data_IF_608202595570
#
_entry.id   IF_608202595570
#
_cell.length_a   1.000
_cell.length_b   1.000
_cell.length_c   1.000
_cell.angle_alpha   90.00
_cell.angle_beta   90.00
_cell.angle_gamma   90.00
#
_symmetry.space_group_name_H-M   'P 1'
#
loop_
_entity.id
_entity.type
_entity.pdbx_description
1 polymer ?
#
# COMPACT_ATOMS: atom_id res chain seq x y z
N UNK A 1 -69.80 -60.00 3.49
CA UNK A 1 -68.85 -59.75 4.30
C UNK A 1 -69.05 -57.93 4.62
N UNK A 2 -70.21 -57.65 5.54
CA UNK A 2 -69.97 -58.18 6.80
C UNK A 2 -69.36 -56.87 7.67
N UNK A 3 -69.62 -55.78 7.95
CA UNK A 3 -70.07 -55.99 9.40
C UNK A 3 -69.53 -56.44 10.51
N UNK A 4 -67.89 -55.62 10.92
CA UNK A 4 -67.28 -55.93 12.33
C UNK A 4 -66.64 -54.87 12.17
N UNK A 5 -66.45 -53.69 13.39
CA UNK A 5 -65.65 -53.08 13.84
C UNK A 5 -66.55 -51.18 13.40
N UNK A 6 -67.62 -51.34 14.02
CA UNK A 6 -68.11 -50.26 14.81
C UNK A 6 -68.25 -51.25 16.09
N UNK A 7 -67.26 -50.71 17.02
CA UNK A 7 -67.17 -51.06 18.17
C UNK A 7 -66.45 -50.66 19.67
N UNK A 8 -66.17 -49.74 20.64
CA UNK A 8 -65.21 -48.85 20.92
C UNK A 8 -64.78 -47.73 20.30
N UNK A 9 -65.81 -46.67 20.94
CA UNK A 9 -66.53 -45.99 22.21
C UNK A 9 -65.18 -45.82 23.30
N UNK A 10 -64.88 -45.17 23.53
CA UNK A 10 -64.78 -44.51 24.98
C UNK A 10 -63.46 -45.21 25.40
N UNK A 11 -62.54 -44.18 25.65
CA UNK A 11 -61.68 -43.71 26.97
C UNK A 11 -60.74 -43.00 26.91
N UNK A 12 -60.58 -41.67 26.42
CA UNK A 12 -59.98 -40.99 27.31
C UNK A 12 -60.23 -39.28 26.85
N UNK A 13 -61.30 -39.24 27.88
CA UNK A 13 -61.96 -37.34 28.04
C UNK A 13 -60.40 -37.40 28.88
N UNK A 14 -59.33 -36.71 28.40
CA UNK A 14 -58.27 -35.79 28.72
C UNK A 14 -58.74 -34.74 29.35
N UNK A 15 -59.58 -34.49 30.68
CA UNK A 15 -59.92 -33.19 30.82
C UNK A 15 -58.64 -32.40 30.58
N UNK A 16 -58.73 -31.23 30.08
CA UNK A 16 -57.80 -30.63 29.70
C UNK A 16 -58.38 -29.01 30.49
N UNK A 17 -57.52 -29.02 32.14
CA UNK A 17 -58.07 -27.85 33.17
C UNK A 17 -57.11 -26.96 31.90
N UNK A 18 -58.33 -25.94 31.56
CA UNK A 18 -58.58 -24.27 31.26
C UNK A 18 -58.32 -24.05 32.34
N UNK A 19 -56.53 -23.86 32.55
CA UNK A 19 -56.13 -22.96 33.73
C UNK A 19 -56.11 -21.31 32.87
N UNK A 20 -56.75 -20.36 33.00
CA UNK A 20 -57.04 -19.33 32.88
C UNK A 20 -56.03 -18.72 33.56
N UNK A 21 -54.73 -18.43 32.97
CA UNK A 21 -53.89 -17.53 33.70
C UNK A 21 -53.86 -16.03 32.87
N UNK A 22 -54.18 -15.15 34.39
CA UNK A 22 -55.04 -14.06 34.07
C UNK A 22 -53.25 -13.38 33.39
N UNK A 23 -53.74 -12.22 32.80
CA UNK A 23 -52.34 -11.75 31.90
C UNK A 23 -51.92 -11.32 32.65
N UNK A 24 -50.57 -12.01 33.35
CA UNK A 24 -50.20 -11.02 33.97
C UNK A 24 -49.14 -9.77 33.43
N UNK A 25 -49.48 -8.89 33.37
CA UNK A 25 -49.09 -7.50 32.80
C UNK A 25 -47.59 -7.39 32.83
N UNK A 26 -46.64 -7.84 32.17
CA UNK A 26 -44.56 -7.59 32.23
C UNK A 26 -44.59 -6.69 32.65
N UNK A 27 -45.06 -6.28 34.04
CA UNK A 27 -44.07 -5.07 34.02
C UNK A 27 -42.75 -5.14 34.92
N UNK A 28 -42.17 -6.66 35.05
CA UNK A 28 -40.98 -7.04 34.70
C UNK A 28 -39.99 -7.19 33.48
N UNK A 29 -40.83 -7.28 32.11
CA UNK A 29 -40.79 -7.11 30.90
C UNK A 29 -39.71 -5.28 30.75
N UNK A 30 -40.42 -4.52 31.08
CA UNK A 30 -40.37 -3.06 30.88
C UNK A 30 -38.94 -2.57 31.31
N UNK A 31 -38.98 -3.23 32.89
CA UNK A 31 -37.80 -2.56 33.49
C UNK A 31 -36.33 -3.17 33.03
N UNK A 32 -36.56 -4.43 32.58
CA UNK A 32 -35.13 -5.28 32.06
C UNK A 32 -34.85 -4.53 30.95
N UNK A 33 -36.16 -4.62 29.98
CA UNK A 33 -35.40 -3.44 28.36
C UNK A 33 -34.71 -2.12 28.39
N UNK A 34 -35.38 -1.26 29.60
CA UNK A 34 -34.77 0.06 30.34
C UNK A 34 -33.47 0.13 30.43
N UNK A 35 -32.86 -1.11 31.41
CA UNK A 35 -31.89 -1.40 32.05
C UNK A 35 -30.62 -1.69 30.88
N UNK A 36 -30.93 -2.81 30.09
CA UNK A 36 -30.67 -3.50 28.49
C UNK A 36 -30.15 -1.95 27.67
N UNK A 37 -31.54 -1.02 27.31
CA UNK A 37 -31.06 0.41 26.79
C UNK A 37 -29.93 0.88 27.52
N UNK A 38 -29.60 0.94 28.50
CA UNK A 38 -28.96 2.34 29.54
C UNK A 38 -27.26 1.29 29.17
N UNK A 39 -27.51 0.50 29.74
CA UNK A 39 -25.83 -0.60 29.35
C UNK A 39 -25.39 -0.60 27.65
N UNK A 40 -26.55 -0.79 27.13
CA UNK A 40 -25.99 -0.36 25.58
C UNK A 40 -25.85 0.72 25.31
N UNK A 41 -26.57 2.42 25.88
CA UNK A 41 -26.06 3.41 25.42
C UNK A 41 -24.74 3.67 26.28
N UNK A 42 -24.04 3.38 27.28
CA UNK A 42 -23.44 2.93 28.08
C UNK A 42 -21.98 2.81 27.24
N UNK A 43 -22.01 1.45 26.56
CA UNK A 43 -21.43 0.97 25.30
C UNK A 43 -20.84 1.47 24.24
N UNK A 44 -21.83 2.19 24.07
CA UNK A 44 -21.45 3.01 22.62
C UNK A 44 -20.82 4.27 22.92
N UNK A 45 -21.34 4.96 23.79
CA UNK A 45 -20.32 5.95 24.60
C UNK A 45 -18.78 5.42 24.93
N UNK A 46 -18.83 4.28 25.32
CA UNK A 46 -16.89 3.96 25.38
C UNK A 46 -16.50 3.78 24.33
N UNK A 47 -17.26 2.80 23.54
CA UNK A 47 -16.85 2.87 22.30
C UNK A 47 -16.11 3.79 20.78
N UNK A 48 -17.06 4.63 21.22
CA UNK A 48 -16.64 5.95 20.22
C UNK A 48 -15.87 6.53 21.28
N UNK A 49 -15.53 6.77 22.70
CA UNK A 49 -14.54 7.67 23.35
C UNK A 49 -12.96 6.85 23.08
N UNK A 50 -13.41 5.23 22.72
CA UNK A 50 -12.22 4.64 22.72
C UNK A 50 -11.38 5.02 21.18
N UNK A 51 -12.33 4.95 20.31
CA UNK A 51 -11.76 5.16 19.02
C UNK A 51 -11.25 6.52 18.84
N UNK A 52 -11.64 7.70 19.56
CA UNK A 52 -10.91 9.08 19.16
C UNK A 52 -10.22 9.07 20.14
N UNK A 53 -10.13 8.33 21.01
CA UNK A 53 -8.86 8.62 21.46
C UNK A 53 -7.40 7.53 21.63
N UNK A 54 -8.05 7.05 20.43
CA UNK A 54 -7.13 5.74 19.81
C UNK A 54 -6.30 6.55 18.15
N UNK A 55 -7.37 6.99 17.66
CA UNK A 55 -6.83 8.39 16.66
C UNK A 55 -6.16 9.01 16.90
N UNK A 56 -6.64 9.75 18.14
CA UNK A 56 -5.41 10.78 18.55
C UNK A 56 -4.18 10.27 18.68
N UNK A 57 -3.98 9.29 19.71
CA UNK A 57 -2.64 8.94 19.79
C UNK A 57 -2.05 8.21 19.07
N UNK A 58 -2.52 7.46 17.77
CA UNK A 58 -2.02 7.23 16.44
C UNK A 58 -1.48 8.46 15.63
N UNK A 59 -2.20 9.30 15.53
CA UNK A 59 -1.71 10.34 14.83
C UNK A 59 -0.96 11.40 15.63
N UNK A 60 -0.55 11.55 16.89
CA UNK A 60 0.69 11.62 17.60
C UNK A 60 1.80 10.75 17.35
N UNK A 61 1.63 9.54 17.55
CA UNK A 61 2.69 9.08 17.05
C UNK A 61 3.65 8.98 15.90
N UNK A 62 2.16 8.62 14.88
CA UNK A 62 3.18 8.80 13.42
C UNK A 62 3.12 10.38 13.21
N UNK A 63 2.74 11.75 13.74
CA UNK A 63 3.73 12.95 13.29
C UNK A 63 5.13 12.69 14.05
N UNK A 64 5.01 11.93 15.66
CA UNK A 64 6.47 11.89 15.98
C UNK A 64 7.29 11.25 15.14
N UNK A 65 6.81 9.98 14.59
CA UNK A 65 7.80 9.35 13.43
C UNK A 65 7.97 10.17 12.30
N UNK A 66 7.26 10.88 11.79
CA UNK A 66 7.68 11.32 10.61
C UNK A 66 8.50 13.16 11.04
N UNK A 67 8.76 13.29 11.90
CA UNK A 67 9.47 14.30 12.60
C UNK A 67 11.05 13.73 12.73
N UNK A 68 10.87 12.61 13.63
CA UNK A 68 12.21 11.72 13.73
C UNK A 68 13.00 11.34 12.52
N UNK A 69 11.96 11.20 11.63
CA UNK A 69 12.11 10.79 9.85
C UNK A 69 12.74 11.86 9.46
N UNK A 70 12.02 12.84 9.17
CA UNK A 70 12.79 14.40 8.77
C UNK A 70 13.94 14.89 9.64
N UNK A 71 14.02 14.50 10.64
CA UNK A 71 15.29 15.09 11.05
C UNK A 71 16.68 14.03 10.66
N UNK A 72 16.44 12.65 10.57
CA UNK A 72 16.88 11.64 10.40
C UNK A 72 17.33 12.15 8.75
N UNK A 73 16.78 12.45 7.77
CA UNK A 73 16.54 12.92 6.16
C UNK A 73 17.41 14.19 6.43
N UNK A 74 17.04 14.80 7.15
CA UNK A 74 17.91 16.47 6.79
C UNK A 74 19.51 16.17 7.43
N UNK A 75 19.82 14.86 8.31
CA UNK A 75 21.17 14.71 8.27
C UNK A 75 22.27 13.81 7.50
N UNK A 76 21.10 12.93 6.80
CA UNK A 76 21.63 12.57 5.88
C UNK A 76 22.19 13.29 4.31
N UNK A 77 21.13 14.05 4.25
CA UNK A 77 21.29 14.98 2.79
C UNK A 77 20.72 16.69 3.19
N UNK A 78 21.38 17.50 2.15
CA UNK A 78 21.16 18.75 1.98
C UNK A 78 19.90 18.99 0.94
N UNK A 79 18.94 19.82 0.96
CA UNK A 79 18.53 19.89 0.11
C UNK A 79 16.80 19.42 0.01
N UNK A 80 16.31 18.62 0.69
CA UNK A 80 15.13 18.14 0.80
C UNK A 80 14.15 19.01 0.07
N UNK A 81 13.27 18.82 -0.78
CA UNK A 81 11.90 19.45 -1.48
C UNK A 81 12.80 19.77 -2.44
N UNK A 82 14.05 20.37 -3.07
CA UNK A 82 14.85 21.11 -4.19
C UNK A 82 14.96 19.67 -4.78
N UNK A 83 14.04 19.97 -6.10
CA UNK A 83 14.18 19.05 -7.21
C UNK A 83 14.63 20.17 -8.60
N UNK A 84 15.20 19.49 -9.84
CA UNK A 84 15.41 20.40 -10.78
C UNK A 84 13.81 20.97 -11.68
N UNK A 85 13.45 21.86 -11.03
CA UNK A 85 12.04 22.59 -11.08
C UNK A 85 12.16 22.58 -13.24
N UNK A 86 13.40 23.52 -13.75
CA UNK A 86 14.07 23.80 -14.66
C UNK A 86 13.79 22.49 -15.85
N UNK A 87 14.35 21.32 -15.34
CA UNK A 87 14.23 20.45 -15.86
C UNK A 87 12.66 19.68 -16.71
N UNK A 88 12.08 19.82 -15.04
CA UNK A 88 10.93 19.18 -15.40
C UNK A 88 10.07 20.20 -16.02
N UNK A 89 10.11 21.55 -16.19
CA UNK A 89 9.28 22.49 -17.12
C UNK A 89 9.92 21.75 -18.39
N UNK A 90 11.22 22.23 -18.81
CA UNK A 90 11.69 21.61 -19.64
C UNK A 90 10.80 20.41 -20.33
N UNK A 91 10.78 19.53 -20.08
CA UNK A 91 10.26 18.54 -19.96
C UNK A 91 8.58 18.18 -20.22
N UNK A 92 7.78 19.14 -19.97
CA UNK A 92 7.01 19.13 -19.75
C UNK A 92 6.34 17.81 -18.72
N UNK A 93 7.27 17.65 -17.58
CA UNK A 93 6.86 16.27 -17.06
C UNK A 93 5.56 16.40 -16.27
N UNK A 94 4.82 15.17 -15.93
CA UNK A 94 3.55 15.35 -15.35
C UNK A 94 4.08 14.65 -13.91
N UNK A 95 5.01 14.21 -13.23
CA UNK A 95 5.73 13.58 -12.26
C UNK A 95 5.47 14.35 -11.08
N UNK A 96 4.88 13.43 -9.87
CA UNK A 96 4.44 14.31 -9.04
C UNK A 96 5.91 14.47 -8.09
N UNK A 97 5.76 16.09 -7.67
CA UNK A 97 6.92 15.81 -6.72
C UNK A 97 7.74 14.95 -5.24
N UNK A 98 6.24 14.97 -4.57
CA UNK A 98 6.34 13.95 -3.83
C UNK A 98 6.81 13.00 -3.49
N UNK A 99 6.60 12.35 -4.91
CA UNK A 99 6.76 11.03 -5.38
C UNK A 99 8.30 10.56 -5.74
N UNK A 100 8.73 11.63 -6.25
CA UNK A 100 10.56 11.53 -6.57
C UNK A 100 10.89 11.63 -5.44
N UNK A 101 10.62 12.78 -4.46
CA UNK A 101 11.15 12.68 -3.12
C UNK A 101 10.96 11.93 -2.18
N UNK A 102 9.92 10.88 -2.65
CA UNK A 102 9.80 9.98 -1.78
C UNK A 102 10.71 8.76 -2.36
N UNK A 103 11.35 8.79 -3.27
CA UNK A 103 12.21 7.85 -3.87
C UNK A 103 13.53 8.06 -4.08
N UNK A 104 13.66 9.78 -4.21
CA UNK A 104 15.19 9.81 -2.94
C UNK A 104 15.16 9.64 -1.77
N UNK A 105 14.83 9.80 -1.05
CA UNK A 105 14.65 9.69 0.31
C UNK A 105 14.86 8.28 1.11
N UNK A 106 13.83 6.76 -0.32
CA UNK A 106 14.27 5.85 -0.05
C UNK A 106 15.91 5.76 -0.73
N UNK A 107 16.36 5.87 -1.38
CA UNK A 107 17.45 5.50 -1.78
C UNK A 107 19.05 5.94 -0.59
N UNK A 108 18.35 7.17 0.05
CA UNK A 108 19.18 7.51 1.16
C UNK A 108 19.36 6.68 2.29
N UNK A 109 17.93 6.58 2.70
CA UNK A 109 17.85 5.43 4.60
C UNK A 109 18.59 4.43 3.99
N UNK A 110 18.19 3.90 2.76
CA UNK A 110 19.03 2.26 2.14
C UNK A 110 20.23 1.92 2.13
N UNK A 111 20.40 3.47 1.77
CA UNK A 111 22.08 3.37 1.24
C UNK A 111 22.13 2.74 0.11
N UNK A 112 21.14 2.32 -0.96
CA UNK A 112 21.56 1.82 -2.25
C UNK A 112 22.34 2.49 -3.13
N UNK A 113 23.44 1.77 -3.85
CA UNK A 113 24.11 1.70 -4.75
C UNK A 113 23.78 1.65 -6.31
N UNK A 114 23.35 0.81 -6.33
CA UNK A 114 22.60 0.59 -7.66
C UNK A 114 21.11 0.35 -7.45
N UNK A 115 20.34 1.21 -8.63
CA UNK A 115 19.35 1.99 -8.57
C UNK A 115 18.66 1.58 -9.79
N UNK A 116 17.91 0.58 -10.64
CA UNK A 116 17.11 0.60 -11.99
C UNK A 116 15.98 1.60 -12.14
N UNK A 117 15.40 2.36 -13.17
CA UNK A 117 14.57 3.81 -12.64
C UNK A 117 13.65 2.84 -14.14
N UNK A 118 12.30 2.49 -13.96
CA UNK A 118 11.90 2.04 -15.53
C UNK A 118 11.12 2.93 -15.49
N UNK A 119 10.65 3.91 -16.41
CA UNK A 119 10.19 5.13 -16.53
C UNK A 119 9.45 5.14 -18.05
N UNK A 120 8.36 5.08 -18.23
CA UNK A 120 7.83 4.96 -19.50
C UNK A 120 7.63 6.74 -19.95
N UNK A 121 7.82 7.41 -21.00
CA UNK A 121 7.61 8.62 -21.99
C UNK A 121 7.77 9.54 -20.50
N UNK A 122 8.40 9.88 -20.05
CA UNK A 122 8.61 10.39 -18.83
C UNK A 122 10.30 10.44 -17.89
N UNK A 123 11.21 11.14 -18.55
CA UNK A 123 12.61 11.24 -18.33
C UNK A 123 12.97 11.65 -16.65
N UNK A 124 12.09 12.93 -16.39
CA UNK A 124 12.56 13.53 -15.06
C UNK A 124 12.36 12.72 -13.82
N UNK A 125 11.60 12.09 -13.64
CA UNK A 125 12.04 11.03 -12.33
C UNK A 125 13.60 10.09 -12.37
N UNK A 126 14.01 10.21 -13.60
CA UNK A 126 15.49 9.45 -13.94
C UNK A 126 16.32 10.08 -13.56
N UNK A 127 16.37 11.42 -14.22
CA UNK A 127 17.28 12.67 -14.07
C UNK A 127 17.10 13.71 -12.52
N UNK A 128 16.17 13.62 -12.09
CA UNK A 128 16.03 14.41 -10.43
C UNK A 128 16.37 13.27 -9.37
N UNK A 129 16.02 11.96 -10.02
CA UNK A 129 16.56 11.10 -8.85
C UNK A 129 18.40 11.15 -8.57
N UNK A 130 18.59 10.92 -10.36
CA UNK A 130 19.87 10.62 -10.72
C UNK A 130 20.88 12.03 -10.22
N UNK A 131 20.38 13.04 -9.87
CA UNK A 131 21.15 14.18 -9.61
C UNK A 131 21.36 14.51 -8.30
N UNK A 132 20.25 14.20 -7.40
CA UNK A 132 20.22 13.85 -5.98
C UNK A 132 20.71 13.55 -5.31
N UNK A 133 21.53 11.99 -6.10
CA UNK A 133 21.66 10.49 -4.97
C UNK A 133 23.34 10.43 -6.27
N UNK A 134 24.33 11.70 -5.78
CA UNK A 134 25.84 11.16 -6.93
C UNK A 134 26.52 10.27 -6.67
N UNK A 135 25.98 9.56 -4.88
CA UNK A 135 27.01 8.53 -4.78
C UNK A 135 26.32 7.18 -4.93
N UNK A 136 25.07 7.25 -6.38
CA UNK A 136 24.48 6.19 -6.44
C UNK A 136 24.58 5.94 -8.29
N UNK A 137 24.79 4.66 -8.62
CA UNK A 137 24.58 4.24 -9.82
C UNK A 137 23.53 4.01 -10.34
N UNK A 138 23.09 4.84 -11.15
CA UNK A 138 21.36 5.05 -12.08
C UNK A 138 22.02 4.07 -13.40
N UNK A 139 20.79 2.98 -13.57
CA UNK A 139 20.44 2.29 -14.74
C UNK A 139 19.01 2.65 -15.55
N UNK A 140 18.95 2.22 -16.76
CA UNK A 140 17.20 2.42 -17.39
C UNK A 140 17.27 1.33 -18.12
N UNK A 141 16.31 0.44 -18.07
CA UNK A 141 16.01 -0.46 -19.17
C UNK A 141 15.84 -0.05 -20.54
N UNK A 142 16.00 -0.80 -21.45
CA UNK A 142 16.15 -0.34 -22.71
C UNK A 142 14.70 -0.60 -23.53
N UNK A 143 13.95 0.74 -23.95
CA UNK A 143 13.13 0.59 -24.94
C UNK A 143 12.51 1.96 -23.89
N UNK A 144 12.62 1.94 -22.48
CA UNK A 144 11.89 2.73 -21.64
C UNK A 144 12.43 4.04 -21.22
N UNK A 145 13.38 4.48 -22.03
CA UNK A 145 14.90 5.90 -21.91
C UNK A 145 14.86 6.37 -23.16
N UNK A 146 14.46 7.31 -23.81
CA UNK A 146 14.72 8.32 -24.39
C UNK A 146 16.19 8.70 -24.55
N UNK A 147 17.53 7.95 -25.02
CA UNK A 147 18.88 8.33 -24.85
C UNK A 147 18.85 10.17 -25.29
N UNK A 148 18.48 9.72 -26.49
CA UNK A 148 18.42 11.13 -27.14
C UNK A 148 18.01 12.76 -26.24
N UNK A 149 16.75 12.65 -26.24
CA UNK A 149 16.35 13.52 -25.11
C UNK A 149 17.38 13.56 -24.31
N UNK A 150 17.78 12.52 -23.32
CA UNK A 150 18.68 12.40 -22.09
C UNK A 150 19.59 13.34 -22.43
N UNK A 151 20.56 13.46 -24.09
CA UNK A 151 21.40 14.15 -24.28
C UNK A 151 21.54 15.43 -24.17
N UNK A 152 19.76 16.02 -24.92
CA UNK A 152 19.46 17.31 -24.95
C UNK A 152 19.49 18.14 -23.75
N UNK A 153 18.78 17.36 -22.57
CA UNK A 153 19.32 17.98 -21.06
C UNK A 153 20.67 17.67 -20.85
N UNK A 154 21.36 16.75 -20.69
CA UNK A 154 22.73 16.72 -20.38
C UNK A 154 23.65 18.49 -21.32
N UNK A 155 23.04 18.69 -22.08
CA UNK A 155 23.94 19.71 -22.81
C UNK A 155 23.27 20.93 -22.43
N UNK A 156 22.06 20.94 -22.04
CA UNK A 156 21.45 22.40 -21.31
C UNK A 156 21.52 22.72 -20.01
N UNK A 157 21.13 21.37 -19.24
CA UNK A 157 21.77 21.41 -17.56
C UNK A 157 22.73 20.45 -17.30
N UNK A 158 23.69 21.02 -17.49
CA UNK A 158 25.18 20.11 -17.41
C UNK A 158 25.49 20.08 -15.81
N UNK A 159 25.01 20.97 -14.77
CA UNK A 159 25.52 21.07 -13.42
C UNK A 159 24.35 20.20 -13.02
N UNK A 160 23.02 19.53 -13.44
CA UNK A 160 21.85 19.14 -12.93
C UNK A 160 22.12 17.35 -13.67
N UNK A 161 23.26 16.75 -14.66
CA UNK A 161 23.06 15.74 -15.21
C UNK A 161 24.70 15.48 -14.54
N UNK A 162 25.37 15.77 -13.54
CA UNK A 162 26.41 15.49 -13.51
C UNK A 162 26.77 13.33 -13.34
N UNK A 163 25.56 12.87 -13.16
CA UNK A 163 25.24 11.57 -12.86
C UNK A 163 24.66 10.75 -14.06
N UNK A 164 25.75 10.33 -14.37
CA UNK A 164 25.52 9.57 -15.48
C UNK A 164 24.88 8.08 -15.63
N UNK A 165 23.58 8.24 -16.41
CA UNK A 165 22.56 7.12 -16.25
C UNK A 165 22.92 6.03 -17.13
N UNK A 166 23.35 5.16 -16.93
CA UNK A 166 23.74 3.93 -17.67
C UNK A 166 22.60 2.84 -18.31
N UNK A 167 22.79 2.09 -19.51
CA UNK A 167 21.98 1.02 -19.89
C UNK A 167 22.10 0.03 -18.98
N UNK A 168 20.83 -0.77 -18.28
CA UNK A 168 21.08 -1.83 -17.46
C UNK A 168 21.50 -3.35 -18.60
N UNK A 169 22.71 -3.81 -18.03
CA UNK A 169 23.00 -4.80 -18.43
C UNK A 169 23.27 -6.17 -17.66
N UNK A 170 22.58 -5.92 -16.94
CA UNK A 170 22.14 -7.54 -15.61
C UNK A 170 23.17 -7.51 -14.39
N UNK A 171 23.53 -6.40 -14.34
CA UNK A 171 24.26 -6.23 -12.81
C UNK A 171 23.33 -6.26 -11.75
N UNK A 172 23.85 -6.73 -10.44
CA UNK A 172 22.91 -6.46 -9.71
C UNK A 172 22.22 -5.06 -8.87
N UNK A 173 20.94 -5.03 -8.53
CA UNK A 173 20.72 -4.14 -8.50
C UNK A 173 20.04 -3.95 -7.16
N UNK A 174 20.28 -3.13 -6.55
CA UNK A 174 19.39 -2.93 -4.70
C UNK A 174 18.46 -2.41 -4.78
N UNK A 175 17.41 -1.41 -5.78
CA UNK A 175 16.83 -0.88 -5.92
C UNK A 175 15.95 -0.29 -7.20
N UNK A 176 14.87 -0.80 -7.23
CA UNK A 176 13.74 -1.03 -8.94
C UNK A 176 13.13 -0.14 -8.73
N UNK A 177 12.87 1.26 -9.35
CA UNK A 177 11.85 2.10 -9.76
C UNK A 177 10.79 1.65 -10.35
N UNK A 178 9.57 1.56 -10.57
CA UNK A 178 8.89 1.84 -11.83
C UNK A 178 8.08 2.49 -11.96
N UNK A 179 7.70 3.69 -12.58
CA UNK A 179 6.72 4.52 -12.34
C UNK A 179 6.32 4.82 -13.75
N UNK A 180 5.70 5.19 -13.60
CA UNK A 180 4.71 5.57 -15.27
C UNK A 180 4.64 4.85 -16.38
N UNK A 181 4.17 3.34 -16.43
CA UNK A 181 4.85 2.25 -17.23
C UNK A 181 3.44 2.15 -17.72
N UNK A 182 3.21 1.73 -18.55
CA UNK A 182 1.71 0.61 -19.19
C UNK A 182 1.74 -0.73 -19.28
N UNK A 183 3.41 -1.46 -18.93
CA UNK A 183 3.84 -2.79 -18.96
C UNK A 183 2.85 -3.62 -17.49
N UNK A 184 2.85 -4.79 -17.92
CA UNK A 184 2.21 -5.82 -16.89
C UNK A 184 3.12 -5.37 -15.50
N UNK A 185 2.77 -5.48 -14.53
CA UNK A 185 3.58 -5.18 -13.59
C UNK A 185 4.25 -6.47 -12.91
N UNK A 186 3.14 -7.54 -13.29
CA UNK A 186 3.38 -9.19 -12.87
C UNK A 186 4.77 -9.67 -13.69
N UNK A 187 4.72 -9.13 -14.80
CA UNK A 187 5.96 -9.42 -15.85
C UNK A 187 7.09 -8.54 -15.67
N UNK A 188 6.93 -7.50 -14.79
CA UNK A 188 8.13 -6.81 -14.44
C UNK A 188 8.44 -7.29 -13.49
N UNK A 189 8.06 -7.92 -12.83
CA UNK A 189 8.18 -8.42 -11.15
C UNK A 189 8.87 -9.51 -11.53
N UNK A 190 8.59 -10.70 -12.35
CA UNK A 190 8.76 -11.78 -12.49
C UNK A 190 10.66 -11.65 -13.11
N UNK A 191 10.78 -10.08 -13.93
CA UNK A 191 11.92 -9.83 -14.61
C UNK A 191 13.24 -10.22 -13.71
N UNK A 192 12.59 -8.59 -12.87
CA UNK A 192 13.14 -8.14 -11.99
C UNK A 192 13.37 -8.86 -11.00
N UNK A 193 12.56 -9.38 -10.10
CA UNK A 193 13.22 -10.00 -8.85
C UNK A 193 14.35 -10.83 -8.75
N UNK A 194 14.61 -11.94 -9.68
CA UNK A 194 15.90 -12.47 -9.28
C UNK A 194 17.32 -11.71 -9.76
N UNK A 195 17.43 -10.24 -9.98
CA UNK A 195 18.10 -9.34 -10.26
C UNK A 195 18.83 -8.55 -8.67
N UNK A 196 17.68 -8.72 -8.33
CA UNK A 196 16.92 -7.97 -6.92
C UNK A 196 18.30 -8.40 -5.80
N UNK A 197 18.83 -7.51 -5.18
CA UNK A 197 19.96 -8.21 -4.35
C UNK A 197 19.30 -8.79 -3.02
N UNK A 198 19.82 -8.94 -2.13
CA UNK A 198 19.66 -9.38 -0.71
C UNK A 198 18.92 -7.84 -0.18
N UNK A 199 17.75 -7.65 0.56
CA UNK A 199 16.90 -6.91 1.51
C UNK A 199 16.87 -5.64 -0.08
N UNK A 200 17.11 -6.09 -1.15
CA UNK A 200 16.59 -5.12 -1.99
C UNK A 200 15.24 -4.87 -2.35
N UNK A 201 14.58 -3.27 -2.83
CA UNK A 201 13.15 -3.50 -3.06
C UNK A 201 13.04 -2.84 -3.89
N UNK A 202 12.01 -3.44 -4.63
CA UNK A 202 11.07 -3.19 -5.78
C UNK A 202 10.10 -2.06 -5.34
N UNK A 203 9.95 -1.38 -6.29
CA UNK A 203 8.69 -0.29 -5.51
C UNK A 203 7.83 0.18 -7.58
N UNK A 204 6.32 -0.40 -7.84
CA UNK A 204 5.91 0.24 -8.40
C UNK A 204 4.89 0.79 -8.35
N UNK A 205 4.64 1.83 -9.15
CA UNK A 205 3.71 3.24 -8.86
C UNK A 205 2.37 2.38 -9.92
N UNK A 206 1.55 2.02 -9.45
CA UNK A 206 -0.19 1.42 -10.22
C UNK A 206 -1.18 2.04 -10.64
N UNK A 207 -0.56 3.15 -10.54
CA UNK A 207 -1.59 4.10 -11.16
C UNK A 207 -2.54 4.12 -12.51
N UNK A 208 -1.26 3.58 -13.56
CA UNK A 208 -1.80 3.06 -14.79
C UNK A 208 -2.02 1.65 -14.95
N UNK A 209 -1.99 1.01 -13.90
CA UNK A 209 -2.10 -0.49 -13.85
C UNK A 209 -3.44 -0.91 -13.60
N UNK A 210 -3.93 -2.08 -13.90
CA UNK A 210 -5.46 -2.52 -13.94
C UNK A 210 -5.35 -3.23 -12.42
N UNK A 211 -6.18 -2.54 -11.64
CA UNK A 211 -6.48 -2.85 -10.25
C UNK A 211 -6.22 -4.71 -9.75
N UNK A 212 -7.02 -5.37 -11.32
CA UNK A 212 -7.03 -6.78 -11.56
C UNK A 212 -5.61 -6.89 -11.33
N UNK A 213 -4.76 -6.76 -11.74
CA UNK A 213 -3.17 -7.41 -12.44
C UNK A 213 -2.59 -6.80 -10.73
N UNK A 214 -3.01 -5.85 -9.91
CA UNK A 214 -1.94 -5.56 -8.30
C UNK A 214 -2.28 -6.85 -7.66
N UNK A 215 -3.73 -7.16 -7.60
CA UNK A 215 -4.66 -8.44 -7.01
C UNK A 215 -3.77 -9.38 -7.21
N UNK A 216 -3.51 -9.66 -8.17
CA UNK A 216 -2.46 -10.96 -8.81
C UNK A 216 -1.34 -10.89 -7.72
N UNK A 217 -0.47 -9.73 -8.20
CA UNK A 217 0.64 -9.87 -7.74
C UNK A 217 0.44 -10.02 -6.08
N UNK A 218 -0.34 -9.37 -5.56
CA UNK A 218 -0.49 -8.90 -4.11
C UNK A 218 -1.23 -10.64 -3.90
N UNK A 219 -1.85 -11.22 -4.29
CA UNK A 219 -2.04 -12.66 -3.84
C UNK A 219 -0.16 -13.62 -4.04
N UNK A 220 0.28 -13.45 -5.10
CA UNK A 220 1.36 -14.12 -5.22
C UNK A 220 2.51 -13.81 -4.22
N UNK A 221 2.45 -12.64 -4.02
CA UNK A 221 3.46 -12.21 -3.39
C UNK A 221 3.07 -13.00 -1.66
N UNK A 222 1.79 -12.89 -1.07
CA UNK A 222 0.99 -13.51 -0.21
C UNK A 222 1.11 -15.12 -0.24
N UNK A 223 1.47 -16.01 -1.20
CA UNK A 223 1.28 -17.31 -1.29
C UNK A 223 3.33 -17.22 -1.09
N UNK A 224 3.74 -16.57 -1.44
CA UNK A 224 5.29 -16.74 -1.52
C UNK A 224 6.08 -16.37 -0.64
N UNK A 225 5.22 -15.66 0.45
CA UNK A 225 5.74 -15.39 1.82
C UNK A 225 6.54 -14.03 1.24
N UNK A 226 6.61 -12.89 0.82
CA UNK A 226 7.51 -12.19 0.31
C UNK A 226 6.68 -10.84 1.38
N UNK A 227 7.81 -10.25 1.85
CA UNK A 227 7.42 -9.05 2.52
C UNK A 227 6.70 -8.14 1.66
N UNK A 228 5.87 -7.20 1.69
CA UNK A 228 5.54 -6.25 0.87
C UNK A 228 3.91 -5.39 1.48
N UNK A 229 4.41 -4.46 1.13
CA UNK A 229 3.77 -2.96 1.99
C UNK A 229 2.94 -2.06 0.89
N UNK A 230 1.75 -2.03 0.47
CA UNK A 230 1.05 -0.96 0.05
C UNK A 230 1.34 0.20 0.97
N UNK A 231 1.70 1.02 0.20
CA UNK A 231 1.92 2.11 0.65
C UNK A 231 1.14 4.15 0.38
N UNK A 232 1.10 4.56 0.40
CA UNK A 232 0.96 6.22 0.17
C UNK A 232 1.78 7.07 -0.28
N UNK A 233 2.24 7.66 -0.73
CA UNK A 233 3.36 8.68 -0.95
C UNK A 233 2.16 9.60 -1.46
N UNK A 234 2.19 10.52 -2.50
CA UNK A 234 1.45 11.25 -3.19
C UNK A 234 0.20 9.82 -4.38
N UNK A 235 1.09 9.30 -5.47
CA UNK A 235 0.84 8.31 -5.77
C UNK A 235 0.09 6.80 -4.87
N UNK A 236 -0.11 6.08 -5.19
CA UNK A 236 -0.34 4.75 -4.84
C UNK A 236 0.47 3.84 -5.15
N UNK A 237 1.79 3.19 -4.26
CA UNK A 237 2.94 2.49 -4.45
C UNK A 237 2.59 1.07 -4.04
N UNK A 238 3.03 -0.27 -4.70
CA UNK A 238 3.89 -1.23 -3.76
C UNK A 238 4.83 -1.46 -3.95
N UNK A 239 5.46 -1.48 -2.28
CA UNK A 239 6.53 -2.17 -1.92
C UNK A 239 6.99 -3.26 -1.68
N UNK A 240 7.83 -3.89 -2.90
CA UNK A 240 8.29 -5.40 -1.96
C UNK A 240 9.75 -5.29 -1.86
N UNK A 241 10.04 -6.13 -0.72
CA UNK A 241 11.34 -6.46 -0.22
C UNK A 241 11.49 -7.70 -0.50
N UNK A 242 13.00 -8.07 -1.16
CA UNK A 242 13.55 -9.18 -1.58
C UNK A 242 14.23 -9.95 -0.18
N UNK A 243 13.44 -10.22 0.41
CA UNK A 243 13.80 -11.51 1.70
C UNK A 243 14.80 -12.54 1.26
N UNK A 244 16.05 -12.50 0.96
CA UNK A 244 16.75 -13.98 0.35
C UNK A 244 16.51 -15.31 1.47
N UNK A 245 15.45 -15.03 2.17
CA UNK A 245 15.64 -16.47 3.40
C UNK A 245 14.15 -17.15 2.60
N UNK A 246 14.61 -17.98 1.87
CA UNK A 246 13.44 -19.30 1.07
C UNK A 246 14.27 -19.94 1.98
N UNK A 247 13.99 -20.58 2.52
CA UNK A 247 14.65 -21.53 3.84
C UNK A 247 14.33 -23.35 2.64
#
# INVERSE_FOLDING_TARGET
MSQVLKFFSESAENSTIAVQSEPQTSVWSSGLAISAYVVFALGILIYIGVNIYARKIRNKYLKKSQEESMIQLQQLRNGIGELPFQIKDHLKSKAVDLDVEGIINTIYQNKYKNVLIISENDLFPNVAVASKCPETQFYYQYGSFDVDKYREIQNEFPDETENIILPYSGNQIDFVVVVNTSNNINELYDQVLPKLAENGMFIVDWKQNKTTELKKLLGHLKLTGKTHEVSFLSSKYLFVVNNAKTI
#
